data_IF_137847035766
#
_entry.id   IF_137847035766
#
_cell.length_a   1.000
_cell.length_b   1.000
_cell.length_c   1.000
_cell.angle_alpha   90.00
_cell.angle_beta   90.00
_cell.angle_gamma   90.00
#
_symmetry.space_group_name_H-M   'P 1'
#
loop_
_entity.id
_entity.type
_entity.pdbx_description
1 polymer ?
#
# COMPACT_ATOMS: atom_id res chain seq x y z
N UNK A 1 6.19 44.31 -35.91
CA UNK A 1 6.73 43.54 -34.60
C UNK A 1 6.23 42.32 -34.81
N UNK A 2 6.60 41.47 -35.72
CA UNK A 2 6.03 39.71 -35.81
C UNK A 2 6.50 39.12 -34.17
N UNK A 3 5.01 38.75 -33.68
CA UNK A 3 4.95 37.85 -33.35
C UNK A 3 5.01 36.45 -33.35
N UNK A 4 5.47 35.39 -33.67
CA UNK A 4 5.63 34.11 -33.99
C UNK A 4 4.89 33.49 -32.66
N UNK A 5 3.79 32.46 -32.70
CA UNK A 5 3.42 31.41 -31.68
C UNK A 5 4.50 30.56 -31.91
N UNK A 6 5.22 29.96 -30.95
CA UNK A 6 6.28 28.55 -30.76
C UNK A 6 4.88 27.85 -30.48
N UNK A 7 4.35 26.88 -31.00
CA UNK A 7 3.66 25.69 -30.76
C UNK A 7 3.99 24.97 -30.47
N UNK A 8 5.07 24.10 -28.89
CA UNK A 8 5.17 23.13 -28.32
C UNK A 8 3.76 22.14 -28.72
N UNK A 9 3.64 21.37 -29.86
CA UNK A 9 2.46 20.55 -29.45
C UNK A 9 3.08 19.41 -29.41
N UNK A 10 3.15 18.82 -28.54
CA UNK A 10 3.85 17.64 -28.09
C UNK A 10 2.35 16.73 -28.14
N UNK A 11 1.90 16.26 -29.29
CA UNK A 11 0.86 15.55 -29.45
C UNK A 11 0.57 14.45 -28.93
N UNK A 12 0.00 14.87 -27.52
CA UNK A 12 -1.19 13.53 -27.10
C UNK A 12 -1.21 12.59 -27.92
N UNK A 13 -0.54 11.27 -28.19
CA UNK A 13 -1.25 9.70 -28.27
C UNK A 13 -1.36 9.13 -27.24
N UNK A 14 -1.99 9.77 -27.08
CA UNK A 14 -3.00 8.61 -25.29
C UNK A 14 -3.89 7.54 -26.05
N UNK A 15 -2.95 6.38 -26.62
CA UNK A 15 -4.25 5.42 -26.58
C UNK A 15 -4.62 4.87 -25.67
N UNK A 16 -5.85 4.34 -25.53
CA UNK A 16 -6.32 3.41 -24.29
C UNK A 16 -5.73 2.72 -23.53
N UNK A 17 -5.34 2.56 -22.43
CA UNK A 17 -4.62 1.90 -21.55
C UNK A 17 -4.86 0.05 -21.67
N UNK A 18 -4.26 -0.79 -22.04
CA UNK A 18 -4.62 -2.37 -22.45
C UNK A 18 -4.98 -2.75 -20.73
N UNK A 19 -5.64 -3.28 -20.38
CA UNK A 19 -5.62 -4.05 -18.97
C UNK A 19 -5.93 -5.32 -19.37
N UNK A 20 -5.20 -6.36 -19.49
CA UNK A 20 -5.43 -7.82 -19.53
C UNK A 20 -6.49 -8.63 -18.34
N UNK A 21 -7.65 -8.55 -18.84
CA UNK A 21 -8.76 -9.02 -18.13
C UNK A 21 -8.62 -10.65 -17.63
N UNK A 22 -7.94 -11.44 -17.97
CA UNK A 22 -7.56 -12.73 -18.04
C UNK A 22 -6.47 -12.87 -16.82
N UNK A 23 -5.31 -12.12 -16.40
CA UNK A 23 -4.42 -12.00 -15.69
C UNK A 23 -4.13 -11.64 -14.11
N UNK A 24 -3.84 -12.76 -13.68
CA UNK A 24 -3.85 -12.94 -11.64
C UNK A 24 -2.98 -11.88 -11.13
N UNK A 25 -1.94 -11.21 -11.45
CA UNK A 25 -0.84 -10.33 -11.26
C UNK A 25 -0.84 -9.18 -11.37
N UNK A 26 -0.32 -8.45 -10.90
CA UNK A 26 -0.32 -7.23 -10.87
C UNK A 26 0.73 -6.52 -11.76
N UNK A 27 1.76 -6.99 -12.21
CA UNK A 27 2.40 -7.01 -13.28
C UNK A 27 1.97 -7.15 -15.03
N UNK A 28 1.49 -8.22 -14.57
CA UNK A 28 0.76 -9.01 -16.11
C UNK A 28 -0.52 -8.60 -16.11
N UNK A 29 -1.56 -8.18 -15.38
CA UNK A 29 -2.82 -7.04 -15.52
C UNK A 29 -2.52 -5.80 -15.95
N UNK A 30 -1.88 -4.85 -15.69
CA UNK A 30 -1.98 -3.48 -16.03
C UNK A 30 -0.68 -3.78 -17.00
N UNK A 31 -1.07 -2.54 -17.67
CA UNK A 31 -0.11 -2.27 -19.17
C UNK A 31 0.38 -0.75 -18.65
N UNK A 32 1.29 -0.31 -18.49
CA UNK A 32 1.53 0.89 -18.90
C UNK A 32 1.65 1.50 -19.67
N UNK A 33 1.22 2.68 -19.66
CA UNK A 33 0.75 3.84 -21.10
C UNK A 33 2.12 3.46 -22.35
N UNK A 34 1.75 3.86 -23.82
CA UNK A 34 2.40 3.93 -24.65
C UNK A 34 3.72 5.02 -24.15
N UNK A 35 5.04 4.34 -24.69
CA UNK A 35 6.21 4.44 -24.14
C UNK A 35 7.04 4.55 -22.66
N UNK A 36 5.81 4.11 -21.84
CA UNK A 36 6.31 3.26 -20.72
C UNK A 36 6.87 1.63 -20.83
N UNK A 37 7.37 1.99 -19.68
CA UNK A 37 8.01 0.17 -19.00
C UNK A 37 7.38 -0.14 -17.99
N UNK A 38 7.70 -1.28 -17.07
CA UNK A 38 7.39 -1.54 -16.31
C UNK A 38 8.80 -1.69 -15.33
N UNK A 39 9.14 -0.83 -14.44
CA UNK A 39 10.50 -0.70 -14.01
C UNK A 39 10.85 -2.17 -13.42
N UNK A 40 12.28 -2.54 -13.61
CA UNK A 40 12.74 -3.68 -12.97
C UNK A 40 13.03 -3.86 -11.31
N UNK A 41 11.88 -4.87 -10.83
CA UNK A 41 12.12 -5.33 -9.27
C UNK A 41 13.39 -6.04 -8.65
N UNK A 42 13.78 -5.71 -7.66
CA UNK A 42 15.44 -6.62 -7.74
C UNK A 42 14.97 -7.83 -6.48
N UNK A 43 14.89 -9.27 -7.24
CA UNK A 43 14.79 -10.53 -7.27
C UNK A 43 14.73 -10.72 -5.56
N UNK A 44 13.65 -11.56 -5.05
CA UNK A 44 12.98 -11.56 -3.48
C UNK A 44 13.31 -9.98 -2.92
N UNK A 45 12.55 -9.39 -3.43
CA UNK A 45 12.86 -7.71 -2.95
C UNK A 45 10.86 -7.99 -2.22
N UNK A 46 10.87 -6.42 -1.85
CA UNK A 46 9.05 -6.40 -1.25
C UNK A 46 8.60 -6.00 -2.43
N UNK A 47 9.25 -4.81 -3.44
CA UNK A 47 8.90 -4.63 -4.28
C UNK A 47 8.67 -5.85 -5.50
N UNK A 48 9.21 -6.81 -5.37
CA UNK A 48 9.25 -7.57 -6.86
C UNK A 48 8.18 -8.55 -5.98
N UNK A 49 7.76 -9.07 -4.64
CA UNK A 49 6.81 -8.89 -3.73
C UNK A 49 5.33 -8.72 -4.44
N UNK A 50 5.15 -7.20 -4.33
CA UNK A 50 3.82 -6.43 -4.60
C UNK A 50 3.87 -6.82 -6.10
N UNK A 51 4.51 -6.32 -6.97
CA UNK A 51 4.22 -6.32 -8.36
C UNK A 51 4.08 -7.77 -8.85
N UNK A 52 4.14 -8.75 -8.09
CA UNK A 52 3.37 -10.06 -8.11
C UNK A 52 2.43 -10.56 -7.31
N UNK A 53 1.85 -9.40 -7.21
CA UNK A 53 0.83 -10.00 -5.73
C UNK A 53 -0.08 -10.47 -6.49
N UNK A 54 -0.76 -11.83 -5.75
CA UNK A 54 -2.11 -12.17 -6.95
C UNK A 54 -3.47 -10.91 -7.05
N UNK A 55 -4.51 -11.22 -8.13
CA UNK A 55 -5.09 -10.12 -7.98
C UNK A 55 -6.68 -11.37 -7.74
N UNK A 56 -8.02 -10.51 -7.54
CA UNK A 56 -9.40 -11.20 -7.61
C UNK A 56 -9.31 -11.65 -9.09
N UNK A 57 -10.47 -12.05 -9.23
CA UNK A 57 -10.91 -12.15 -11.30
C UNK A 57 -11.57 -10.40 -11.34
N UNK A 58 -11.55 -9.84 -12.81
CA UNK A 58 -12.15 -9.08 -12.68
C UNK A 58 -13.81 -8.61 -12.26
N UNK A 59 -14.28 -7.38 -11.73
CA UNK A 59 -15.71 -7.33 -11.71
C UNK A 59 -15.89 -8.09 -10.04
N UNK A 60 -14.81 -8.31 -9.66
CA UNK A 60 -15.23 -8.97 -7.84
C UNK A 60 -15.41 -7.84 -7.34
N UNK A 61 -16.44 -7.43 -6.48
CA UNK A 61 -16.95 -6.45 -5.89
C UNK A 61 -15.55 -6.11 -4.55
N UNK A 62 -15.58 -4.35 -4.09
CA UNK A 62 -14.41 -4.57 -2.89
C UNK A 62 -15.64 -5.15 -1.69
N UNK A 63 -15.41 -5.30 -0.72
CA UNK A 63 -16.63 -5.85 0.39
C UNK A 63 -15.78 -4.89 1.44
N UNK A 64 -16.14 -4.97 2.48
CA UNK A 64 -15.76 -4.77 3.86
C UNK A 64 -15.46 -6.05 4.67
N UNK A 65 -14.62 -5.68 5.67
CA UNK A 65 -14.98 -6.76 6.74
C UNK A 65 -15.53 -8.04 7.37
N UNK A 66 -17.27 -7.30 6.80
CA UNK A 66 -18.41 -8.56 6.95
C UNK A 66 -18.52 -8.98 5.56
N UNK A 67 -17.80 -9.15 4.83
CA UNK A 67 -17.77 -9.77 3.73
C UNK A 67 -19.43 -9.33 2.75
N UNK A 68 -19.51 -7.71 2.99
CA UNK A 68 -20.35 -6.98 2.27
C UNK A 68 -20.14 -6.36 1.61
N UNK A 69 -20.41 -5.97 0.01
CA UNK A 69 -20.14 -5.29 -1.01
C UNK A 69 -20.23 -3.91 -0.52
N UNK A 70 -19.37 -2.92 -0.46
CA UNK A 70 -19.16 -1.69 -0.09
C UNK A 70 -20.59 -1.06 -1.52
N UNK A 71 -20.49 0.07 -0.70
CA UNK A 71 -21.54 1.26 -1.67
C UNK A 71 -20.57 1.53 -3.11
N UNK A 72 -19.77 1.90 -2.88
CA UNK A 72 -18.91 2.75 -4.05
C UNK A 72 -18.07 1.56 -4.33
N UNK A 73 -18.35 1.17 -5.84
CA UNK A 73 -17.65 0.30 -6.57
C UNK A 73 -16.51 1.22 -7.51
N UNK A 74 -16.46 2.48 -8.10
CA UNK A 74 -16.47 2.89 -9.03
C UNK A 74 -15.15 3.37 -8.80
N UNK A 75 -14.17 3.44 -7.32
CA UNK A 75 -12.97 4.05 -6.84
C UNK A 75 -11.76 3.06 -7.21
N UNK A 76 -12.03 1.77 -7.76
CA UNK A 76 -10.94 0.72 -8.08
C UNK A 76 -11.14 0.33 -9.35
N UNK A 77 -9.76 -0.49 -9.63
CA UNK A 77 -9.94 -1.21 -10.68
C UNK A 77 -9.47 -3.24 -10.35
N UNK A 78 -8.91 -3.13 -9.46
CA UNK A 78 -8.69 -4.69 -9.36
C UNK A 78 -8.60 -4.82 -7.44
N UNK A 79 -8.96 -6.02 -7.06
CA UNK A 79 -8.79 -5.96 -5.72
C UNK A 79 -6.85 -7.10 -5.60
N UNK A 80 -6.65 -6.95 -4.86
CA UNK A 80 -5.72 -8.16 -3.93
C UNK A 80 -6.10 -9.26 -3.44
N UNK A 81 -5.55 -10.26 -4.08
CA UNK A 81 -6.39 -11.75 -3.46
C UNK A 81 -5.81 -12.26 -2.14
N UNK A 82 -6.48 -11.28 -0.93
CA UNK A 82 -5.65 -11.45 0.24
C UNK A 82 -7.43 -10.98 1.21
N UNK A 83 -7.24 -11.88 2.28
CA UNK A 83 -8.33 -11.42 3.06
C UNK A 83 -8.25 -10.27 4.23
N UNK A 84 -9.64 -9.54 4.04
CA UNK A 84 -9.42 -7.94 5.11
C UNK A 84 -9.44 -8.63 6.81
N UNK A 85 -9.71 -9.69 7.10
CA UNK A 85 -10.36 -10.66 7.99
C UNK A 85 -11.49 -10.08 8.67
N UNK A 86 -12.08 -11.13 9.79
CA UNK A 86 -13.72 -10.61 10.04
C UNK A 86 -13.70 -9.56 11.58
N UNK A 87 -13.23 -8.55 11.22
CA UNK A 87 -13.28 -7.94 12.47
C UNK A 87 -13.19 -6.50 11.61
N UNK A 88 -13.54 -5.39 12.02
CA UNK A 88 -13.06 -3.55 11.14
C UNK A 88 -11.77 -3.18 11.82
N UNK A 89 -10.80 -4.05 11.37
CA UNK A 89 -9.47 -4.15 11.37
C UNK A 89 -8.83 -4.12 9.70
N UNK A 90 -7.30 -3.74 9.76
CA UNK A 90 -6.73 -3.75 8.73
C UNK A 90 -7.48 -2.28 8.38
N UNK A 91 -7.04 -1.29 8.70
CA UNK A 91 -8.00 -0.31 7.48
C UNK A 91 -6.45 0.66 7.23
N UNK A 92 -6.71 1.58 6.24
CA UNK A 92 -5.48 2.31 5.51
C UNK A 92 -3.98 1.73 5.74
N UNK A 93 -3.42 2.18 6.97
CA UNK A 93 -1.87 1.70 7.00
C UNK A 93 -1.49 0.40 7.28
N UNK A 94 -2.53 -0.68 7.65
CA UNK A 94 -3.09 -2.00 7.81
C UNK A 94 -2.63 -2.63 7.09
N UNK A 95 -3.31 -2.21 5.89
CA UNK A 95 -2.84 -2.43 4.20
C UNK A 95 -1.05 -2.71 4.07
N UNK A 96 -0.85 -1.75 4.11
CA UNK A 96 1.03 -1.72 4.09
C UNK A 96 1.49 -2.51 4.65
N UNK A 97 1.56 -2.50 6.58
CA UNK A 97 1.69 -3.53 7.39
C UNK A 97 1.53 -5.12 7.24
N UNK A 98 0.44 -5.66 6.89
CA UNK A 98 -0.28 -6.73 6.22
C UNK A 98 0.70 -7.16 5.17
N UNK A 99 0.76 -6.39 4.01
CA UNK A 99 1.60 -7.12 3.20
C UNK A 99 3.02 -6.73 2.98
N UNK A 100 3.77 -6.24 4.22
CA UNK A 100 4.93 -6.20 4.72
C UNK A 100 5.52 -7.63 5.30
N UNK A 101 4.51 -7.66 5.81
CA UNK A 101 4.85 -9.07 6.67
C UNK A 101 4.54 -10.12 6.06
N UNK A 102 3.25 -10.07 5.26
CA UNK A 102 3.24 -11.26 4.39
C UNK A 102 4.32 -11.45 3.74
N UNK A 103 4.97 -10.61 3.30
CA UNK A 103 6.58 -10.88 2.25
C UNK A 103 6.95 -11.38 3.33
N UNK A 104 7.52 -11.02 4.62
CA UNK A 104 8.96 -11.70 5.43
C UNK A 104 7.96 -12.90 5.75
N UNK A 105 7.13 -13.17 5.97
CA UNK A 105 6.31 -14.66 6.49
C UNK A 105 6.70 -15.22 4.87
N UNK A 106 6.48 -15.18 3.77
CA UNK A 106 6.70 -15.86 3.03
C UNK A 106 8.02 -16.41 2.57
N UNK A 107 8.94 -15.78 3.23
CA UNK A 107 10.04 -15.45 2.72
C UNK A 107 11.05 -16.40 4.41
N UNK A 108 10.24 -17.14 5.08
CA UNK A 108 10.70 -17.12 6.29
C UNK A 108 11.42 -16.28 7.27
N UNK A 109 11.10 -14.88 6.97
CA UNK A 109 12.32 -14.01 7.94
C UNK A 109 11.35 -13.64 8.71
N UNK A 110 11.01 -14.44 9.77
CA UNK A 110 10.26 -13.70 11.38
C UNK A 110 10.86 -13.27 11.98
N UNK A 111 11.66 -13.47 11.78
CA UNK A 111 12.31 -12.37 13.14
C UNK A 111 12.47 -11.11 13.02
N UNK A 112 12.15 -10.74 11.60
CA UNK A 112 12.51 -9.53 10.85
C UNK A 112 10.76 -8.54 10.90
N UNK A 113 9.60 -9.57 11.70
CA UNK A 113 8.61 -9.12 11.64
C UNK A 113 8.35 -8.30 13.06
N UNK A 114 7.73 -7.29 13.01
CA UNK A 114 7.63 -6.27 14.07
C UNK A 114 7.11 -5.05 13.89
N UNK A 115 6.67 -4.55 14.59
CA UNK A 115 6.17 -2.78 14.40
C UNK A 115 5.56 -2.14 15.45
N UNK A 116 5.88 -0.91 15.50
CA UNK A 116 5.32 0.17 16.97
C UNK A 116 4.25 -0.02 16.97
N UNK A 117 3.57 0.21 18.30
CA UNK A 117 2.83 0.80 18.28
C UNK A 117 2.74 2.28 18.51
N UNK A 118 1.19 2.69 18.28
CA UNK A 118 0.95 4.38 18.92
C UNK A 118 1.52 5.24 19.92
N UNK A 119 1.87 4.36 21.11
CA UNK A 119 2.44 4.63 22.47
C UNK A 119 3.69 4.57 22.07
N UNK A 120 4.25 3.76 20.79
CA UNK A 120 6.17 3.87 20.53
C UNK A 120 6.65 2.64 21.58
N UNK A 121 5.84 1.55 22.04
CA UNK A 121 6.08 0.36 22.10
C UNK A 121 6.00 -0.42 20.92
N UNK A 122 7.50 -1.41 20.91
CA UNK A 122 7.49 -2.06 19.76
C UNK A 122 6.82 -4.01 20.03
N UNK A 123 6.36 -4.53 19.43
CA UNK A 123 6.14 -5.62 19.38
C UNK A 123 6.71 -6.19 18.43
N UNK A 124 7.17 -7.49 18.48
CA UNK A 124 7.85 -8.51 17.66
C UNK A 124 7.04 -9.58 17.49
N UNK A 125 6.81 -10.12 16.42
CA UNK A 125 6.17 -11.49 16.20
C UNK A 125 6.95 -12.56 16.66
N UNK A 126 8.72 -12.71 17.01
CA UNK A 126 9.64 -13.35 17.69
C UNK A 126 8.91 -13.66 19.11
N UNK A 127 8.49 -12.44 19.86
CA UNK A 127 7.97 -12.31 21.11
C UNK A 127 6.46 -12.89 21.43
N UNK A 128 5.87 -12.63 20.45
CA UNK A 128 4.66 -13.20 20.46
C UNK A 128 4.54 -14.60 20.08
N UNK A 129 5.13 -15.30 19.35
CA UNK A 129 4.72 -16.61 18.88
C UNK A 129 5.77 -17.51 20.28
N UNK A 130 6.72 -16.88 21.48
CA UNK A 130 7.08 -17.05 22.42
C UNK A 130 5.80 -16.89 23.64
N UNK A 131 4.53 -16.90 23.48
CA UNK A 131 4.00 -16.24 25.03
C UNK A 131 3.61 -15.12 25.38
N UNK A 132 4.68 -13.94 24.33
CA UNK A 132 3.96 -12.91 24.95
C UNK A 132 2.78 -12.32 24.35
N UNK A 133 1.74 -11.85 25.36
CA UNK A 133 0.25 -11.37 24.85
C UNK A 133 0.41 -9.78 25.53
N UNK A 134 -0.60 -9.40 24.81
CA UNK A 134 -1.12 -7.88 25.21
C UNK A 134 -2.06 -7.99 26.24
N UNK A 135 -2.38 -6.78 27.21
CA UNK A 135 -3.41 -6.49 27.89
C UNK A 135 -3.93 -5.03 27.95
N UNK A 136 -5.02 -4.68 28.27
CA UNK A 136 -5.56 -3.33 28.41
C UNK A 136 -6.11 -3.18 29.75
N UNK A 137 -5.36 -2.02 30.06
CA UNK A 137 -5.56 -1.71 31.68
C UNK A 137 -5.36 -0.12 31.35
N UNK A 138 -6.58 0.68 31.93
CA UNK A 138 -6.87 1.83 32.17
C UNK A 138 -6.03 2.64 31.05
N UNK A 139 -6.24 2.62 29.79
CA UNK A 139 -5.86 3.20 28.15
C UNK A 139 -4.67 2.83 27.95
N UNK A 140 -3.82 1.93 28.71
CA UNK A 140 -2.58 1.35 28.66
C UNK A 140 -2.21 0.12 28.31
N UNK A 141 -1.46 -0.22 27.27
CA UNK A 141 -1.53 -1.60 27.20
C UNK A 141 0.18 -1.85 27.68
N UNK A 142 -0.19 -2.65 28.19
CA UNK A 142 1.07 -3.98 28.75
C UNK A 142 1.05 -5.15 28.13
N UNK A 143 2.90 -5.60 28.18
CA UNK A 143 2.92 -7.02 27.93
C UNK A 143 3.05 -7.95 28.93
N UNK A 144 2.77 -9.05 28.75
CA UNK A 144 2.35 -10.43 29.84
C UNK A 144 3.04 -11.66 29.07
N UNK A 145 3.39 -12.58 30.04
CA UNK A 145 3.69 -14.01 29.34
C UNK A 145 2.33 -14.57 29.90
N UNK A 146 2.20 -15.30 28.46
CA UNK A 146 0.84 -16.23 28.68
C UNK A 146 1.34 -17.77 28.42
N UNK A 147 2.58 -17.83 28.69
CA UNK A 147 3.08 -19.23 28.54
C UNK A 147 3.03 -20.05 27.30
N UNK A 148 1.80 -19.76 26.22
CA UNK A 148 1.73 -20.28 25.01
C UNK A 148 1.89 -19.44 23.88
N UNK A 149 3.21 -20.67 23.52
CA UNK A 149 4.12 -20.73 22.45
C UNK A 149 3.15 -20.87 21.43
N UNK A 150 3.01 -20.02 20.00
CA UNK A 150 2.22 -21.06 19.00
C UNK A 150 2.98 -20.11 18.01
N UNK A 151 3.22 -20.55 16.80
CA UNK A 151 4.04 -20.42 15.55
C UNK A 151 2.99 -20.89 14.32
N UNK A 152 2.11 -20.67 14.44
CA UNK A 152 0.98 -21.13 13.16
C UNK A 152 0.61 -19.75 12.21
N UNK A 153 0.23 -20.09 11.43
CA UNK A 153 0.08 -18.98 10.49
C UNK A 153 -1.41 -17.99 11.11
N UNK A 154 -2.17 -18.98 11.44
CA UNK A 154 -3.26 -18.45 12.74
C UNK A 154 -2.84 -17.49 13.44
N UNK A 155 -1.94 -17.93 13.96
CA UNK A 155 -1.59 -17.32 14.98
C UNK A 155 -0.79 -15.57 14.93
N UNK A 156 -0.23 -16.10 13.78
CA UNK A 156 0.26 -14.53 12.79
C UNK A 156 -0.25 -13.36 12.75
N UNK A 157 -1.76 -14.34 12.31
CA UNK A 157 -3.03 -13.64 11.89
C UNK A 157 -3.34 -13.18 13.50
N UNK A 158 -3.56 -13.42 14.64
CA UNK A 158 -3.88 -13.07 15.45
C UNK A 158 -3.19 -11.72 16.26
N UNK A 159 -1.62 -12.22 15.98
CA UNK A 159 -0.27 -11.29 16.11
C UNK A 159 -0.95 -9.71 14.78
N UNK A 160 -1.33 -9.74 14.18
CA UNK A 160 -1.63 -9.01 13.24
C UNK A 160 -2.95 -8.09 13.64
N UNK A 161 -3.16 -8.97 13.80
CA UNK A 161 -4.38 -8.02 14.56
C UNK A 161 -4.71 -7.11 15.69
N UNK A 162 -3.79 -7.67 16.78
CA UNK A 162 -3.54 -6.85 17.11
C UNK A 162 -2.68 -5.66 17.19
N UNK A 163 -1.34 -5.79 16.40
CA UNK A 163 -1.12 -4.46 15.39
C UNK A 163 -1.14 -3.35 14.67
N UNK A 164 -2.93 -4.37 13.93
CA UNK A 164 -3.87 -3.34 13.62
C UNK A 164 -4.68 -2.46 14.44
N UNK A 165 -4.60 -2.59 16.17
CA UNK A 165 -5.44 -2.28 17.09
C UNK A 165 -4.48 -1.43 17.91
N UNK A 166 -3.45 -1.38 17.80
CA UNK A 166 -2.74 -0.21 18.14
C UNK A 166 -1.62 0.79 17.75
N UNK A 167 -0.89 -0.23 16.51
CA UNK A 167 -0.61 0.69 15.20
C UNK A 167 -1.48 1.36 14.53
N UNK A 168 -0.83 2.70 13.36
CA UNK A 168 -1.26 3.07 12.44
C UNK A 168 -0.97 3.78 11.85
N UNK A 169 -1.15 5.03 11.41
CA UNK A 169 -0.33 6.04 10.31
C UNK A 169 0.56 6.97 11.14
N UNK A 170 0.71 6.66 12.60
CA UNK A 170 1.27 7.38 13.65
C UNK A 170 2.29 6.75 13.55
N UNK A 171 2.53 5.59 13.91
CA UNK A 171 3.83 4.70 14.74
C UNK A 171 4.10 4.33 12.90
N UNK A 172 3.53 4.03 11.97
CA UNK A 172 4.21 3.94 10.26
C UNK A 172 4.73 4.74 10.32
N UNK A 173 4.58 6.39 10.29
CA UNK A 173 5.51 7.55 10.09
C UNK A 173 6.73 7.63 10.68
N UNK A 174 6.46 7.37 11.97
CA UNK A 174 7.39 7.37 12.88
C UNK A 174 8.51 6.27 12.86
N UNK A 175 8.40 5.00 12.18
CA UNK A 175 9.30 3.77 11.75
C UNK A 175 10.01 4.35 10.39
N UNK A 176 9.36 5.24 9.76
CA UNK A 176 9.71 5.40 8.41
C UNK A 176 10.76 6.71 8.23
N UNK A 177 10.87 6.98 7.14
CA UNK A 177 11.94 8.31 6.68
C UNK A 177 11.30 8.39 5.20
N UNK A 178 11.34 9.85 5.40
CA UNK A 178 11.06 10.80 4.18
C UNK A 178 11.88 10.51 2.64
N UNK A 179 11.21 10.57 1.29
CA UNK A 179 11.75 10.03 0.34
C UNK A 179 11.28 11.57 -0.18
N UNK A 180 12.65 12.06 -0.52
CA UNK A 180 12.72 13.42 -0.93
C UNK A 180 13.15 13.92 -2.49
N UNK A 181 13.61 12.62 -3.50
CA UNK A 181 13.61 12.93 -4.85
C UNK A 181 12.27 12.04 -5.76
N UNK A 182 12.05 12.72 -6.52
CA UNK A 182 11.09 11.64 -7.43
C UNK A 182 12.24 10.59 -8.01
N UNK A 183 13.44 10.42 -8.30
CA UNK A 183 13.77 9.04 -8.53
C UNK A 183 14.12 8.64 -7.55
N UNK A 184 14.24 8.54 -6.14
CA UNK A 184 14.26 7.78 -5.42
C UNK A 184 13.00 6.83 -4.66
N UNK A 185 11.79 7.18 -5.17
CA UNK A 185 11.10 6.62 -5.13
C UNK A 185 10.81 5.23 -5.63
N UNK A 186 10.42 3.80 -4.85
CA UNK A 186 10.62 2.71 -5.05
C UNK A 186 8.98 2.18 -4.87
N UNK A 187 8.78 0.73 -5.27
CA UNK A 187 7.98 0.00 -4.84
C UNK A 187 8.02 -0.07 -3.63
N UNK A 188 6.85 -0.03 -2.94
CA UNK A 188 6.49 -0.80 -1.45
C UNK A 188 7.09 0.66 -0.56
N UNK A 189 7.08 1.98 -1.01
CA UNK A 189 7.10 3.46 -0.73
C UNK A 189 5.00 3.14 -0.68
N UNK A 190 4.73 4.37 0.27
CA UNK A 190 3.97 4.63 0.51
C UNK A 190 3.39 6.51 0.89
N UNK A 191 2.13 6.89 0.04
CA UNK A 191 2.26 8.63 0.80
C UNK A 191 1.05 8.13 1.98
N UNK A 192 1.27 8.93 3.01
CA UNK A 192 0.41 9.23 4.04
C UNK A 192 0.42 10.80 4.69
N UNK A 193 -0.27 10.77 5.48
CA UNK A 193 -1.00 11.83 6.48
C UNK A 193 -1.56 10.98 7.85
N UNK A 194 -0.11 11.56 8.69
CA UNK A 194 -0.29 10.71 10.01
C UNK A 194 -1.46 11.45 11.13
N UNK A 195 -1.77 10.22 11.41
CA UNK A 195 -2.89 11.06 12.26
C UNK A 195 -3.90 10.23 13.17
N UNK A 196 -5.18 10.88 14.02
CA UNK A 196 -6.28 9.90 14.27
C UNK A 196 -7.61 10.57 14.14
N UNK A 197 -8.05 10.44 12.83
CA UNK A 197 -8.06 9.94 11.64
C UNK A 197 -6.41 10.40 10.62
N UNK A 198 -6.03 9.59 10.21
CA UNK A 198 -5.32 9.56 9.30
C UNK A 198 -5.21 9.04 7.93
N UNK A 199 -4.25 8.59 7.24
CA UNK A 199 -4.53 7.87 5.92
C UNK A 199 -3.27 7.27 5.10
N UNK A 200 -2.90 6.32 4.47
CA UNK A 200 -2.26 5.88 3.93
C UNK A 200 -2.35 5.02 2.47
N UNK A 201 -1.48 5.34 1.05
CA UNK A 201 -1.96 4.60 0.14
C UNK A 201 -0.45 4.09 0.10
N UNK A 202 -0.37 2.92 -0.94
CA UNK A 202 0.57 1.93 -0.87
C UNK A 202 1.45 2.03 -2.37
N UNK A 203 2.11 2.33 -2.86
CA UNK A 203 2.77 2.15 -3.77
C UNK A 203 3.23 0.89 -4.55
N UNK A 204 2.77 0.26 -5.08
CA UNK A 204 2.57 -1.25 -6.07
C UNK A 204 3.26 -1.47 -6.70
N UNK A 205 3.62 -0.74 -7.72
CA UNK A 205 4.04 -0.92 -9.06
C UNK A 205 4.93 0.51 -9.67
N UNK A 206 5.75 0.58 -10.47
CA UNK A 206 6.11 1.44 -10.99
C UNK A 206 6.76 1.75 -12.79
N UNK A 207 6.37 2.32 -13.58
CA UNK A 207 6.46 2.09 -14.92
C UNK A 207 7.23 3.88 -15.42
N UNK A 208 8.17 3.87 -16.29
CA UNK A 208 9.70 4.59 -16.66
C UNK A 208 8.71 4.95 -18.04
N UNK A 209 9.79 5.64 -18.73
CA UNK A 209 9.54 6.22 -19.24
C UNK A 209 10.96 6.39 -20.27
N UNK A 210 11.29 6.52 -21.41
CA UNK A 210 13.16 6.29 -21.47
C UNK A 210 13.59 8.07 -21.28
N UNK A 211 12.89 9.34 -20.97
CA UNK A 211 13.03 10.24 -20.37
C UNK A 211 12.90 10.13 -19.11
N UNK A 212 12.59 9.09 -17.98
CA UNK A 212 13.05 9.16 -16.32
C UNK A 212 11.50 9.50 -15.65
N UNK A 213 10.86 10.05 -16.69
CA UNK A 213 9.00 10.35 -16.00
C UNK A 213 8.78 8.96 -15.48
N UNK A 214 8.04 8.43 -14.33
CA UNK A 214 7.17 7.93 -13.76
C UNK A 214 6.16 7.75 -13.37
N UNK A 215 5.42 6.24 -13.22
CA UNK A 215 3.87 6.38 -13.21
C UNK A 215 3.91 5.32 -12.16
N UNK A 216 2.99 5.60 -11.06
CA UNK A 216 2.72 4.31 -9.96
C UNK A 216 1.34 4.09 -9.99
N UNK A 217 1.38 2.55 -9.80
CA UNK A 217 0.15 2.41 -9.01
C UNK A 217 0.18 2.44 -7.77
N UNK A 218 -1.28 2.80 -7.12
CA UNK A 218 -1.45 3.17 -5.90
C UNK A 218 -2.43 2.03 -5.16
N UNK A 219 -2.45 1.50 -4.22
CA UNK A 219 -3.38 0.72 -3.71
C UNK A 219 -3.62 0.83 -2.18
N UNK A 220 -4.94 0.98 -1.12
CA UNK A 220 -5.03 0.92 -0.13
C UNK A 220 -6.07 0.00 -0.16
N UNK A 221 -6.58 -0.17 1.60
CA UNK A 221 -7.82 -0.69 2.56
C UNK A 221 -8.42 0.87 2.81
N UNK A 222 -9.41 0.77 3.54
CA UNK A 222 -10.50 1.87 3.57
C UNK A 222 -10.83 1.36 5.09
N UNK A 223 -11.42 3.06 5.77
CA UNK A 223 -12.62 2.85 6.92
C UNK A 223 -13.80 3.14 6.86
N UNK A 224 -14.52 1.96 7.21
CA UNK A 224 -14.56 0.75 8.16
C UNK A 224 -13.73 -0.06 6.86
N UNK A 225 -12.92 -1.35 7.46
CA UNK A 225 -11.92 -1.82 6.96
C UNK A 225 -12.69 -2.83 5.90
N UNK A 226 -11.67 -2.34 4.64
CA UNK A 226 -12.24 -3.31 3.11
C UNK A 226 -10.93 -4.04 2.50
N UNK A 227 -11.58 -5.23 1.77
CA UNK A 227 -10.23 -5.33 0.95
C UNK A 227 -9.61 -4.51 0.01
N UNK A 228 -8.32 -4.59 0.11
CA UNK A 228 -7.01 -4.11 -0.78
C UNK A 228 -7.17 -4.18 -2.06
N UNK A 229 -7.22 -3.01 -2.39
CA UNK A 229 -7.75 -2.89 -3.90
C UNK A 229 -6.68 -1.56 -4.49
N UNK A 230 -6.36 -1.74 -5.82
CA UNK A 230 -6.04 -0.72 -6.48
C UNK A 230 -6.84 0.24 -6.95
N UNK A 231 -6.23 1.51 -7.18
CA UNK A 231 -6.81 2.48 -7.00
C UNK A 231 -6.82 3.40 -8.60
N UNK A 232 -8.45 3.66 -8.81
CA UNK A 232 -8.71 4.34 -10.00
C UNK A 232 -7.90 5.51 -9.98
N UNK A 233 -7.82 6.50 -11.31
CA UNK A 233 -7.05 7.47 -11.59
C UNK A 233 -8.32 8.10 -11.63
N UNK A 234 -9.09 9.27 -11.08
CA UNK A 234 -10.63 9.47 -11.38
C UNK A 234 -9.80 10.80 -11.68
N UNK A 235 -8.58 11.29 -11.62
CA UNK A 235 -8.49 13.22 -12.03
C UNK A 235 -8.04 13.23 -13.03
N UNK A 236 -7.29 11.17 -13.62
CA UNK A 236 -6.44 11.05 -15.15
C UNK A 236 -6.98 10.10 -15.62
N UNK A 237 -8.23 9.92 -16.02
CA UNK A 237 -8.92 8.67 -16.35
C UNK A 237 -7.74 8.61 -17.76
N UNK A 238 -7.29 9.38 -18.73
CA UNK A 238 -6.49 8.83 -19.74
C UNK A 238 -5.32 7.75 -19.26
N UNK A 239 -4.84 8.28 -17.81
CA UNK A 239 -3.65 7.93 -17.09
C UNK A 239 -4.05 6.40 -16.65
N UNK A 240 -5.75 6.41 -15.94
CA UNK A 240 -5.86 5.24 -15.11
C UNK A 240 -5.08 4.04 -15.55
N UNK A 241 -4.81 2.95 -14.65
CA UNK A 241 -5.45 3.25 -13.11
C UNK A 241 -3.86 3.88 -12.66
N UNK A 242 -2.54 4.49 -13.64
CA UNK A 242 -1.33 5.39 -12.93
C UNK A 242 -1.23 6.55 -12.78
N UNK A 243 -0.62 6.47 -11.55
CA UNK A 243 -0.61 8.19 -11.22
C UNK A 243 0.53 8.73 -11.21
N UNK A 244 0.98 9.98 -11.37
CA UNK A 244 1.89 10.99 -11.13
C UNK A 244 2.36 11.15 -9.77
N UNK A 245 3.37 11.08 -9.55
CA UNK A 245 3.50 11.69 -7.99
C UNK A 245 5.31 12.38 -8.45
N UNK A 246 4.88 13.67 -6.90
CA UNK A 246 6.01 14.57 -7.06
C UNK A 246 6.35 14.85 -5.41
N UNK A 247 7.29 14.91 -4.96
CA UNK A 247 7.38 14.64 -3.46
C UNK A 247 7.03 15.98 -2.63
N UNK A 248 7.04 16.94 -3.95
CA UNK A 248 7.28 18.53 -3.80
C UNK A 248 5.92 19.55 -4.00
N UNK A 249 4.89 18.49 -4.19
CA UNK A 249 3.55 19.15 -4.82
C UNK A 249 3.10 19.47 -3.52
N UNK A 250 1.99 19.99 -3.68
CA UNK A 250 1.25 20.87 -2.83
C UNK A 250 0.32 19.76 -2.05
N UNK A 251 -0.21 18.75 -2.80
CA UNK A 251 -1.15 17.90 -2.58
C UNK A 251 -0.88 16.68 -3.88
N UNK A 252 -1.56 15.27 -3.36
CA UNK A 252 -1.42 14.35 -3.96
C UNK A 252 -3.58 13.74 -4.38
N UNK A 253 -3.76 13.82 -5.38
CA UNK A 253 -5.28 13.68 -5.14
C UNK A 253 -5.51 12.20 -5.49
N UNK A 254 -6.14 11.52 -5.00
CA UNK A 254 -6.23 9.71 -5.34
C UNK A 254 -7.99 10.04 -5.57
N UNK A 255 -8.72 8.46 -5.43
CA UNK A 255 -9.64 8.28 -6.40
C UNK A 255 -11.07 8.55 -4.69
N UNK A 256 -10.54 8.55 -3.10
CA UNK A 256 -10.50 8.74 -1.84
C UNK A 256 -10.41 9.61 -1.29
N UNK A 257 -8.79 10.00 -1.47
CA UNK A 257 -8.71 10.53 -0.29
C UNK A 257 -7.62 11.61 -1.11
N UNK A 258 -7.55 12.84 -0.33
CA UNK A 258 -6.40 13.99 -0.88
C UNK A 258 -5.09 14.07 0.39
N UNK A 259 -3.89 14.09 0.00
CA UNK A 259 -2.83 13.87 0.69
C UNK A 259 -2.39 15.15 0.47
N UNK A 260 -2.29 16.15 1.54
CA UNK A 260 -1.99 17.85 1.56
C UNK A 260 -1.07 17.98 2.80
N UNK A 261 0.24 18.57 2.53
CA UNK A 261 1.41 18.09 1.29
C UNK A 261 0.90 16.93 0.80
N UNK A 262 1.52 16.83 -0.20
CA UNK A 262 2.08 15.03 -0.65
C UNK A 262 3.11 14.67 0.44
N UNK A 263 3.60 13.45 1.37
CA UNK A 263 4.48 12.86 1.89
C UNK A 263 4.80 11.48 1.63
N UNK A 264 5.69 11.13 0.96
CA UNK A 264 5.73 9.90 0.35
C UNK A 264 6.98 9.46 1.35
N UNK A 265 6.96 8.28 2.04
CA UNK A 265 7.60 7.28 3.04
C UNK A 265 8.05 6.32 2.55
N UNK A 266 9.31 6.16 3.38
CA UNK A 266 9.93 4.68 3.61
C UNK A 266 10.14 4.11 4.53
N UNK A 267 9.62 2.70 4.73
CA UNK A 267 10.18 2.24 5.76
C UNK A 267 11.44 1.42 6.19
N UNK A 268 11.96 2.27 7.50
CA UNK A 268 12.96 1.99 7.15
C UNK A 268 14.12 1.00 7.41
N UNK A 269 12.99 -0.39 7.40
CA UNK A 269 13.93 -1.54 6.93
C UNK A 269 13.94 -1.92 5.79
N UNK A 270 13.54 -1.39 4.72
CA UNK A 270 13.27 -1.59 3.31
C UNK A 270 14.69 -0.62 3.31
N UNK A 271 15.69 -1.32 2.73
CA UNK A 271 17.12 -0.56 2.12
C UNK A 271 16.84 -0.61 0.46
#
# INVERSE_FOLDING_TARGET
MCVQPVFSQVTETTEPLLVDLKKSKIITRFTPPKGYFWMKEQPRSFGEYLVNFPLHPPGFPVRDYRMVPVKTQDRHVALLKIDVGDKDLQQCADAWMRLYAEYLWSQKRFDEIGFEFTSGQFFAWKDYKKGIRTREFKRKVSFYDSGVADESYPAFRDYLNIIFRYAGTISLDRESVSVTDNADIKTGDFIIRPGSPGHAVVIMGIAANKAGKRLYLLAESFMPAQDIHILKNTAHPELSPWYELDVNAPKTVTAKYTFSPTSIKRFRALK
#
